data_IF_914864642941
#
_entry.id   IF_914864642941
#
_cell.length_a   1.000
_cell.length_b   1.000
_cell.length_c   1.000
_cell.angle_alpha   90.00
_cell.angle_beta   90.00
_cell.angle_gamma   90.00
#
_symmetry.space_group_name_H-M   'P 1'
#
loop_
_entity.id
_entity.type
_entity.pdbx_description
1 polymer ?
#
# COMPACT_ATOMS: atom_id res chain seq x y z
N UNK A 1 14.11 20.04 -27.94
CA UNK A 1 15.13 19.33 -26.73
C UNK A 1 13.72 18.81 -26.21
N UNK A 2 13.47 17.63 -25.98
CA UNK A 2 12.86 16.74 -25.41
C UNK A 2 13.81 15.49 -25.06
N UNK A 3 14.48 15.95 -23.90
CA UNK A 3 15.61 15.54 -23.13
C UNK A 3 14.80 14.55 -21.55
N UNK A 4 14.62 13.71 -22.05
CA UNK A 4 15.41 12.51 -21.00
C UNK A 4 13.73 12.39 -20.17
N UNK A 5 12.36 12.13 -20.10
CA UNK A 5 11.85 10.88 -19.62
C UNK A 5 12.32 9.52 -19.61
N UNK A 6 12.80 8.84 -18.77
CA UNK A 6 13.48 7.64 -18.44
C UNK A 6 12.39 6.65 -18.67
N UNK A 7 12.72 5.73 -19.69
CA UNK A 7 11.77 4.48 -19.63
C UNK A 7 10.51 3.90 -19.13
N UNK A 8 9.34 4.46 -19.28
CA UNK A 8 8.40 4.29 -18.88
C UNK A 8 8.07 2.82 -18.92
N UNK A 9 9.43 1.54 -18.38
CA UNK A 9 9.59 0.35 -18.27
C UNK A 9 9.63 -0.20 -17.02
N UNK A 10 9.43 0.88 -16.66
CA UNK A 10 9.62 0.22 -14.60
C UNK A 10 7.76 -0.37 -14.33
N UNK A 11 7.41 -1.15 -14.17
CA UNK A 11 5.94 -1.56 -14.28
C UNK A 11 5.12 -1.47 -15.44
N UNK A 12 4.34 -2.87 -15.66
CA UNK A 12 3.69 -3.60 -16.78
C UNK A 12 2.19 -4.11 -16.10
N UNK A 13 2.14 -4.52 -15.28
CA UNK A 13 0.79 -5.17 -14.58
C UNK A 13 -0.09 -3.89 -13.69
N UNK A 14 -1.23 -3.89 -13.89
CA UNK A 14 -1.94 -3.11 -13.09
C UNK A 14 -2.35 -3.38 -11.89
N UNK A 15 -1.88 -4.21 -11.41
CA UNK A 15 -1.37 -4.29 -9.98
C UNK A 15 -0.57 -4.87 -9.23
N UNK A 16 0.39 -3.76 -8.66
CA UNK A 16 1.73 -4.11 -8.61
C UNK A 16 1.90 -5.00 -7.16
N UNK A 17 2.85 -5.76 -7.04
CA UNK A 17 3.05 -6.90 -6.10
C UNK A 17 4.28 -6.38 -4.91
N UNK A 18 4.28 -5.73 -3.60
CA UNK A 18 4.82 -5.08 -2.73
C UNK A 18 6.36 -5.56 -2.59
N UNK A 19 6.42 -6.57 -1.95
CA UNK A 19 7.63 -7.37 -2.14
C UNK A 19 8.24 -7.85 -3.60
N UNK A 20 7.51 -8.46 -4.57
CA UNK A 20 8.35 -9.02 -5.38
C UNK A 20 8.94 -8.05 -6.51
N UNK A 21 7.93 -7.21 -6.82
CA UNK A 21 8.07 -6.06 -7.73
C UNK A 21 8.26 -4.57 -7.49
N UNK A 22 8.29 -4.19 -6.43
CA UNK A 22 8.10 -2.71 -5.71
C UNK A 22 9.65 -2.87 -4.90
N UNK A 23 9.88 -4.35 -4.87
CA UNK A 23 10.69 -4.12 -3.83
C UNK A 23 10.73 -3.49 -2.02
N UNK A 24 9.31 -4.03 -1.76
CA UNK A 24 9.29 -3.45 0.14
C UNK A 24 9.76 -4.60 0.69
N UNK A 25 11.01 -4.48 1.05
CA UNK A 25 11.48 -5.70 2.03
C UNK A 25 11.00 -5.15 3.46
N UNK A 26 11.14 -6.26 4.54
CA UNK A 26 9.97 -6.42 5.76
C UNK A 26 10.38 -4.93 6.61
N UNK A 27 11.04 -4.31 6.64
CA UNK A 27 11.00 -3.08 6.85
C UNK A 27 10.76 -2.04 6.52
N UNK A 28 10.74 -1.89 5.19
CA UNK A 28 9.75 -0.85 4.83
C UNK A 28 7.90 -1.27 4.53
N UNK A 29 7.65 -2.31 4.37
CA UNK A 29 6.14 -3.07 4.97
C UNK A 29 5.96 -2.44 6.45
N UNK A 30 6.53 -2.64 7.36
CA UNK A 30 6.22 -1.99 8.62
C UNK A 30 6.23 -0.42 8.85
N UNK A 31 6.92 0.19 8.46
CA UNK A 31 7.18 1.45 7.98
C UNK A 31 5.43 1.83 7.21
N UNK A 32 5.29 0.92 6.13
CA UNK A 32 3.93 1.26 5.21
C UNK A 32 2.61 1.16 6.07
N UNK A 33 2.67 0.30 7.15
CA UNK A 33 1.90 -0.13 7.94
C UNK A 33 1.52 0.92 8.92
N UNK A 34 2.77 1.50 9.36
CA UNK A 34 2.56 2.95 10.55
C UNK A 34 1.94 4.12 9.46
N UNK A 35 2.54 4.04 8.24
CA UNK A 35 2.16 5.37 7.48
C UNK A 35 0.62 5.49 7.10
N UNK A 36 0.31 4.23 7.07
CA UNK A 36 -1.17 4.07 7.17
C UNK A 36 -2.15 4.07 8.05
N UNK A 37 -1.47 3.69 9.12
CA UNK A 37 -2.40 3.80 10.31
C UNK A 37 -2.58 5.33 10.83
N UNK A 38 -0.79 5.82 10.42
CA UNK A 38 -0.98 7.58 10.98
C UNK A 38 -1.62 8.77 10.01
N UNK A 39 -1.72 8.11 8.58
CA UNK A 39 -2.37 9.05 7.74
C UNK A 39 -3.91 8.88 7.72
N UNK A 40 -4.62 7.42 7.61
CA UNK A 40 -5.34 7.31 7.75
C UNK A 40 -6.40 7.12 8.91
N UNK A 41 -5.99 7.03 10.08
CA UNK A 41 -6.50 6.64 11.35
C UNK A 41 -6.95 5.44 11.44
N UNK A 42 -6.27 4.54 10.69
CA UNK A 42 -6.90 2.89 10.40
C UNK A 42 -6.34 2.40 11.44
N UNK A 43 -7.07 0.81 12.33
CA UNK A 43 -6.58 0.65 13.28
C UNK A 43 -5.45 -0.67 13.18
N UNK A 44 -4.52 -0.98 14.05
CA UNK A 44 -3.17 -1.23 13.57
C UNK A 44 -2.91 -2.89 12.94
N UNK A 45 -2.32 -2.85 12.23
CA UNK A 45 -2.48 -3.73 11.22
C UNK A 45 -1.36 -5.11 11.69
N UNK A 46 -2.64 -5.85 12.49
CA UNK A 46 -2.04 -7.45 12.91
C UNK A 46 -1.67 -7.88 11.89
N UNK A 47 -0.76 -9.34 12.71
CA UNK A 47 0.04 -10.53 11.79
C UNK A 47 -0.99 -10.77 10.65
N UNK A 48 -2.44 -11.14 10.72
CA UNK A 48 -3.03 -11.65 9.59
C UNK A 48 -3.54 -11.00 8.48
N UNK A 49 -4.04 -9.50 9.14
CA UNK A 49 -4.23 -8.65 7.77
C UNK A 49 -3.09 -8.55 7.13
N UNK A 50 -2.06 -8.52 7.65
CA UNK A 50 -0.26 -8.10 7.27
C UNK A 50 -0.21 -9.15 6.22
N UNK A 51 -0.90 -10.66 6.48
CA UNK A 51 -0.43 -11.88 5.72
C UNK A 51 -1.55 -11.51 4.12
N UNK A 52 -2.30 -10.65 4.34
CA UNK A 52 -3.01 -10.44 3.22
C UNK A 52 -3.14 -9.63 2.14
N UNK A 53 -2.26 -8.72 2.73
CA UNK A 53 -1.82 -6.78 2.00
C UNK A 53 -0.54 -7.83 1.19
N UNK A 54 -0.79 -7.85 0.00
CA UNK A 54 0.36 -8.40 -1.11
C UNK A 54 0.56 -7.64 -2.05
N UNK A 55 -0.45 -6.83 -2.49
CA UNK A 55 -0.64 -6.41 -3.91
C UNK A 55 -0.99 -4.69 -3.20
N UNK A 56 -0.66 -3.76 -4.31
CA UNK A 56 -1.04 -2.12 -4.11
C UNK A 56 -3.08 -2.17 -3.85
N UNK A 57 -3.46 -3.25 -4.51
CA UNK A 57 -4.69 -2.87 -4.58
C UNK A 57 -5.12 -3.55 -3.36
N UNK A 58 -4.84 -4.38 -2.63
CA UNK A 58 -4.76 -4.80 -1.04
C UNK A 58 -4.39 -3.93 -0.56
N UNK A 59 -3.47 -2.84 -0.34
CA UNK A 59 -3.29 -1.95 0.61
C UNK A 59 -4.46 -0.66 0.16
N UNK A 60 -5.23 -0.33 -1.08
CA UNK A 60 -6.01 0.35 -1.09
C UNK A 60 -7.89 -0.16 -0.37
N UNK A 61 -7.54 -1.76 -1.04
CA UNK A 61 -8.87 -2.34 -0.24
C UNK A 61 -9.04 -2.22 1.27
N UNK A 62 -8.11 -2.47 1.48
CA UNK A 62 -7.34 -2.42 3.16
C UNK A 62 -8.19 -1.23 3.78
N UNK A 63 -7.60 0.35 3.10
CA UNK A 63 -7.89 1.61 3.97
C UNK A 63 -8.94 1.55 3.67
N UNK A 64 -9.61 1.64 2.02
CA UNK A 64 -11.29 1.70 1.95
C UNK A 64 -12.32 1.38 2.62
N UNK A 65 -11.83 -0.18 3.22
CA UNK A 65 -12.69 -0.65 4.02
C UNK A 65 -12.65 -0.53 5.46
N UNK A 66 -11.21 -0.21 5.84
CA UNK A 66 -11.42 0.62 7.00
C UNK A 66 -11.92 2.34 7.67
N UNK A 67 -11.92 2.78 6.29
CA UNK A 67 -13.02 3.78 6.60
C UNK A 67 -14.29 4.18 6.15
N UNK A 68 -14.87 2.98 5.15
CA UNK A 68 -16.19 2.49 5.67
C UNK A 68 -16.57 2.57 6.32
N UNK A 69 -15.86 1.37 7.41
CA UNK A 69 -16.35 0.13 9.05
C UNK A 69 -15.95 1.79 9.79
N UNK A 70 -15.46 2.89 9.38
CA UNK A 70 -15.48 3.69 10.62
C UNK A 70 -16.80 4.52 10.36
N UNK A 71 -17.56 4.44 11.05
CA UNK A 71 -18.64 5.79 10.89
C UNK A 71 -18.28 6.77 11.27
N UNK A 72 -18.01 7.93 10.30
CA UNK A 72 -18.11 9.49 10.54
C UNK A 72 -17.65 9.85 11.92
N UNK A 73 -16.32 10.04 11.80
CA UNK A 73 -15.55 11.04 12.33
C UNK A 73 -16.17 12.37 12.01
N UNK A 74 -17.25 12.74 12.70
CA UNK A 74 -17.78 14.15 11.63
C UNK A 74 -19.35 14.53 12.72
#
# INVERSE_FOLDING_TARGET
MRDIAPNGDGWRGDDPQLVVDLEYHSLALVELAFALEDEFGVEPIDEHTAATIVSVSDVEGYVMQALDASPGQG
#
